data_IF_178488756618
#
_entry.id   IF_178488756618
#
_cell.length_a   1.000
_cell.length_b   1.000
_cell.length_c   1.000
_cell.angle_alpha   90.00
_cell.angle_beta   90.00
_cell.angle_gamma   90.00
#
_symmetry.space_group_name_H-M   'P 1'
#
loop_
_entity.id
_entity.type
_entity.pdbx_description
1 polymer ?
#
# COMPACT_ATOMS: atom_id res chain seq x y z
N UNK A 1 11.77 23.97 23.37
CA UNK A 1 11.50 24.49 21.94
C UNK A 1 12.23 24.81 21.06
N UNK A 2 12.75 24.68 20.14
CA UNK A 2 13.72 25.48 19.21
C UNK A 2 12.82 26.22 18.41
N UNK A 3 13.04 27.12 18.02
CA UNK A 3 12.78 28.32 17.08
C UNK A 3 12.59 27.66 15.69
N UNK A 4 13.41 26.74 15.25
CA UNK A 4 13.09 26.39 13.46
C UNK A 4 12.06 25.44 13.32
N UNK A 5 11.37 24.83 14.44
CA UNK A 5 10.34 23.94 14.87
C UNK A 5 9.19 24.48 14.44
N UNK A 6 9.00 25.71 14.75
CA UNK A 6 7.84 26.67 14.43
C UNK A 6 7.77 27.10 13.27
N UNK A 7 8.61 27.54 12.30
CA UNK A 7 8.73 28.22 11.36
C UNK A 7 8.63 26.85 10.10
N UNK A 8 8.75 26.34 10.51
CA UNK A 8 9.09 24.86 9.74
C UNK A 8 7.18 24.67 9.41
N UNK A 9 6.42 24.60 10.70
CA UNK A 9 5.50 24.26 10.91
C UNK A 9 4.27 24.89 10.15
N UNK A 10 4.91 26.49 10.27
CA UNK A 10 3.99 27.43 9.59
C UNK A 10 4.01 27.55 8.30
N UNK A 11 5.03 27.44 7.49
CA UNK A 11 5.45 27.44 6.64
C UNK A 11 4.72 26.33 5.64
N UNK A 12 4.55 25.31 5.94
CA UNK A 12 3.26 24.05 5.47
C UNK A 12 2.41 23.98 6.20
N UNK A 13 1.80 24.83 6.87
CA UNK A 13 0.20 25.09 7.13
C UNK A 13 0.03 26.38 5.92
N UNK A 14 1.09 27.00 6.20
CA UNK A 14 0.32 28.40 4.25
C UNK A 14 0.62 27.36 2.87
N UNK A 15 1.19 26.26 3.27
CA UNK A 15 1.17 25.36 1.90
C UNK A 15 -0.14 24.60 1.79
N UNK A 16 -0.65 24.27 2.49
CA UNK A 16 -1.79 23.77 2.45
C UNK A 16 -1.92 22.33 2.47
N UNK A 17 -0.60 21.59 3.45
CA UNK A 17 -0.70 20.26 3.86
C UNK A 17 -0.71 20.24 5.30
N UNK A 18 -1.84 19.11 5.34
CA UNK A 18 -2.10 19.14 6.78
C UNK A 18 -1.27 18.26 7.76
N UNK A 19 -1.31 18.18 8.88
CA UNK A 19 0.13 17.52 9.85
C UNK A 19 -0.73 16.09 9.66
N UNK A 20 -1.66 15.50 9.48
CA UNK A 20 -2.41 14.10 9.56
C UNK A 20 -1.64 13.61 8.14
N UNK A 21 -1.92 14.23 6.81
CA UNK A 21 -1.19 13.55 5.54
C UNK A 21 0.21 13.54 5.77
N UNK A 22 1.26 14.70 6.42
CA UNK A 22 2.51 13.85 6.92
C UNK A 22 2.68 12.69 8.23
N UNK A 23 1.97 12.66 8.88
CA UNK A 23 1.46 11.88 9.86
C UNK A 23 1.26 10.19 8.70
N UNK A 24 0.68 9.85 7.71
CA UNK A 24 0.35 8.77 7.12
C UNK A 24 1.43 8.58 6.14
N UNK A 25 1.98 9.82 6.10
CA UNK A 25 3.08 9.65 4.97
C UNK A 25 5.00 9.28 5.58
N UNK A 26 5.19 9.33 6.79
CA UNK A 26 5.97 8.64 7.87
C UNK A 26 5.83 7.10 8.38
N UNK A 27 4.30 7.35 8.78
CA UNK A 27 4.05 5.60 9.54
C UNK A 27 3.84 4.67 8.21
N UNK A 28 3.79 5.32 7.03
CA UNK A 28 4.15 4.35 5.56
C UNK A 28 5.25 3.53 5.87
N UNK A 29 6.01 3.68 6.30
CA UNK A 29 7.67 3.05 6.31
C UNK A 29 7.56 2.43 7.47
N UNK A 30 6.67 2.09 8.39
CA UNK A 30 7.21 1.00 9.73
C UNK A 30 6.25 -0.41 9.63
N UNK A 31 6.09 -0.63 7.69
CA UNK A 31 5.53 -2.35 7.76
C UNK A 31 6.39 -3.14 7.62
N UNK A 32 7.77 -3.10 8.21
CA UNK A 32 8.91 -3.49 7.90
C UNK A 32 8.73 -5.02 8.74
N UNK A 33 7.89 -6.49 8.52
CA UNK A 33 7.83 -7.45 8.97
C UNK A 33 6.98 -8.65 8.45
N UNK A 34 5.98 -8.31 7.40
CA UNK A 34 5.20 -9.23 6.93
C UNK A 34 5.54 -8.98 5.65
N UNK A 35 5.01 -9.87 4.83
CA UNK A 35 4.88 -10.32 2.85
C UNK A 35 3.70 -8.80 2.70
N UNK A 36 3.93 -7.30 1.97
CA UNK A 36 3.35 -6.76 1.59
C UNK A 36 1.79 -6.57 1.37
N UNK A 37 1.35 -7.62 0.80
CA UNK A 37 0.36 -8.00 0.04
C UNK A 37 -0.59 -9.23 1.13
N UNK A 38 -0.70 -10.05 1.55
CA UNK A 38 -1.24 -10.89 2.65
C UNK A 38 -1.68 -10.40 3.94
N UNK A 39 -0.42 -9.39 4.24
CA UNK A 39 -1.12 -8.79 5.89
C UNK A 39 -2.15 -7.69 5.13
N UNK A 40 -2.01 -6.66 3.90
CA UNK A 40 -2.82 -5.80 3.53
C UNK A 40 -4.66 -6.89 3.33
N UNK A 41 -4.19 -7.68 2.30
CA UNK A 41 -5.27 -8.61 2.09
C UNK A 41 -6.13 -8.99 3.80
N UNK A 42 -5.49 -9.14 4.37
CA UNK A 42 -6.58 -9.20 5.87
C UNK A 42 -6.92 -8.45 6.13
N UNK A 43 -6.15 -7.04 6.75
CA UNK A 43 -6.86 -5.36 6.80
C UNK A 43 -7.86 -4.99 6.12
N UNK A 44 -8.07 -5.33 4.84
CA UNK A 44 -8.79 -5.03 4.11
C UNK A 44 -10.14 -5.76 4.40
N UNK A 45 -9.97 -6.88 4.31
CA UNK A 45 -11.42 -8.35 4.80
C UNK A 45 -11.81 -8.00 5.98
N UNK A 46 -10.81 -7.66 6.95
CA UNK A 46 -11.42 -7.45 8.45
C UNK A 46 -12.20 -5.94 8.78
N UNK A 47 -12.17 -4.99 7.78
CA UNK A 47 -12.35 -3.39 7.73
C UNK A 47 -13.94 -3.69 7.74
N UNK A 48 -14.32 -2.79 8.75
CA UNK A 48 -16.01 -2.46 8.76
C UNK A 48 -15.99 -0.97 7.80
N UNK A 49 -16.57 -1.27 6.44
CA UNK A 49 -17.07 -0.39 5.50
C UNK A 49 -17.96 0.56 6.05
N UNK A 50 -19.12 0.58 6.85
CA UNK A 50 -20.38 1.10 7.75
C UNK A 50 -19.21 1.87 8.43
N UNK A 51 -18.57 1.53 8.72
CA UNK A 51 -18.05 2.53 9.83
C UNK A 51 -17.07 4.30 9.37
N UNK A 52 -16.41 3.75 7.89
CA UNK A 52 -15.69 4.62 6.93
C UNK A 52 -16.33 6.22 6.61
N UNK A 53 -15.48 6.85 6.90
CA UNK A 53 -15.69 8.33 6.66
C UNK A 53 -15.39 8.25 5.13
N UNK A 54 -16.03 9.01 3.78
CA UNK A 54 -16.28 8.94 2.67
C UNK A 54 -14.46 9.25 2.28
N UNK A 55 -13.50 9.71 3.01
CA UNK A 55 -12.02 10.01 3.14
C UNK A 55 -11.63 8.54 3.01
N UNK A 56 -11.60 7.75 4.12
CA UNK A 56 -11.35 6.48 4.64
C UNK A 56 -11.76 5.26 3.50
N UNK A 57 -13.22 5.83 3.31
CA UNK A 57 -13.44 4.61 1.88
C UNK A 57 -12.80 5.24 0.87
N UNK A 58 -12.27 6.26 0.38
CA UNK A 58 -11.28 6.60 -1.06
C UNK A 58 -9.83 5.93 -0.36
N UNK A 59 -9.20 5.37 0.62
CA UNK A 59 -7.92 5.28 0.95
C UNK A 59 -8.25 4.02 0.80
N UNK A 60 -9.63 3.13 1.77
CA UNK A 60 -9.86 1.74 1.64
C UNK A 60 -9.92 1.30 -0.02
N UNK A 61 -10.26 1.92 -1.37
CA UNK A 61 -10.05 1.96 -2.28
C UNK A 61 -8.84 1.63 -3.00
N UNK A 62 -7.87 2.78 -2.79
CA UNK A 62 -6.76 2.59 -3.04
C UNK A 62 -5.13 1.57 -2.68
N UNK A 63 -6.11 1.40 -1.86
CA UNK A 63 -5.43 -0.04 -1.06
C UNK A 63 -5.86 -1.29 -1.85
N UNK A 64 -7.22 -1.56 -1.55
CA UNK A 64 -7.88 -2.61 -2.78
C UNK A 64 -7.21 -2.40 -3.76
N UNK A 65 -6.83 -1.50 -4.85
CA UNK A 65 -6.12 -1.49 -6.01
C UNK A 65 -4.87 -1.67 -5.97
N UNK A 66 -3.84 -1.54 -5.10
CA UNK A 66 -2.62 -1.97 -4.73
C UNK A 66 -3.00 -3.57 -4.62
N UNK A 67 -3.75 -3.56 -3.98
CA UNK A 67 -3.56 -5.40 -3.71
C UNK A 67 -4.08 -6.34 -4.95
N UNK A 68 -4.72 -5.80 -5.77
CA UNK A 68 -5.17 -6.28 -7.02
C UNK A 68 -3.71 -6.39 -7.80
N UNK A 69 -2.89 -5.17 -7.73
CA UNK A 69 -2.02 -4.98 -8.65
C UNK A 69 -0.85 -6.04 -8.04
N UNK A 70 -0.35 -6.35 -6.58
CA UNK A 70 -0.01 -7.09 -6.38
C UNK A 70 -0.12 -8.70 -6.48
N UNK A 71 -1.82 -9.10 -6.65
CA UNK A 71 -1.60 -10.19 -7.19
C UNK A 71 -1.67 -10.67 -8.87
N UNK A 72 -1.75 -9.50 -9.19
CA UNK A 72 -1.73 -9.64 -10.67
C UNK A 72 -0.36 -9.72 -11.05
N UNK A 73 0.91 -9.68 -10.05
CA UNK A 73 2.13 -9.64 -10.25
C UNK A 73 2.73 -11.23 -9.70
N UNK A 74 1.87 -11.73 -9.39
CA UNK A 74 2.06 -13.24 -8.65
C UNK A 74 1.70 -13.93 -9.42
N UNK A 75 0.73 -13.65 -10.51
CA UNK A 75 -0.08 -14.12 -11.65
C UNK A 75 1.07 -14.21 -12.66
N UNK A 76 0.86 -12.93 -12.84
CA UNK A 76 2.31 -13.28 -14.07
C UNK A 76 3.70 -14.29 -13.89
N UNK A 77 4.11 -14.03 -12.78
CA UNK A 77 5.30 -14.91 -11.87
C UNK A 77 5.25 -16.34 -12.08
N UNK A 78 3.81 -16.78 -11.78
CA UNK A 78 3.56 -17.80 -11.91
C UNK A 78 3.63 -18.41 -13.54
N UNK A 79 2.62 -18.00 -14.55
CA UNK A 79 3.01 -17.47 -16.22
C UNK A 79 4.25 -17.42 -16.52
N UNK A 80 5.05 -17.06 -16.05
CA UNK A 80 6.52 -16.96 -16.27
C UNK A 80 7.19 -18.21 -16.65
N UNK A 81 7.07 -18.60 -15.02
CA UNK A 81 7.79 -20.10 -14.74
C UNK A 81 7.31 -21.23 -15.64
N UNK A 82 5.85 -21.13 -16.33
CA UNK A 82 4.54 -22.04 -16.80
C UNK A 82 5.63 -22.08 -18.15
N UNK A 83 5.37 -21.06 -18.72
CA UNK A 83 6.00 -20.56 -20.36
C UNK A 83 7.45 -21.04 -20.59
N UNK A 84 8.41 -21.17 -19.04
CA UNK A 84 9.53 -21.29 -18.91
C UNK A 84 9.92 -22.79 -19.31
N UNK A 85 9.05 -23.42 -18.03
CA UNK A 85 9.71 -24.65 -18.25
C UNK A 85 9.87 -25.65 -19.81
N UNK A 86 10.81 -25.92 -19.53
CA UNK A 86 11.27 -26.80 -21.03
C UNK A 86 10.43 -28.12 -21.26
N UNK A 87 9.80 -27.88 -22.37
CA UNK A 87 8.90 -29.29 -22.76
C UNK A 87 9.27 -29.88 -22.42
N UNK A 88 9.33 -31.15 -20.83
CA UNK A 88 9.80 -32.27 -20.67
C UNK A 88 9.29 -33.54 -21.47
N UNK A 89 8.76 -33.25 -22.99
CA UNK A 89 8.04 -34.56 -23.29
C UNK A 89 8.35 -34.58 -24.93
N UNK A 90 9.35 -33.30 -25.21
CA UNK A 90 10.23 -33.47 -26.73
C UNK A 90 10.82 -34.28 -26.51
N UNK A 91 11.60 -35.00 -25.94
CA UNK A 91 12.23 -36.04 -26.26
C UNK A 91 12.22 -37.13 -25.72
N UNK A 92 11.01 -38.36 -26.23
CA UNK A 92 10.75 -39.67 -25.96
C UNK A 92 9.76 -40.41 -26.98
#
# INVERSE_FOLDING_TARGET
MSPGVVDFLFRRLVAGESAEDVQWSKEGTVLAAQSPGAELARRLAETDLDALTPTELFHYVRAAQRLAAWAESLREAAVGRYCSAPSENADR
#
